data_IF_283904728254
#
_entry.id   IF_283904728254
#
_cell.length_a   1.000
_cell.length_b   1.000
_cell.length_c   1.000
_cell.angle_alpha   90.00
_cell.angle_beta   90.00
_cell.angle_gamma   90.00
#
_symmetry.space_group_name_H-M   'P 1'
#
loop_
_entity.id
_entity.type
_entity.pdbx_description
1 polymer ?
#
# COMPACT_ATOMS: atom_id res chain seq x y z
N UNK A 1 5.00 4.86 -16.33
CA UNK A 1 3.98 4.76 -15.14
C UNK A 1 4.65 2.72 -15.02
N UNK A 2 5.89 2.69 -14.89
CA UNK A 2 6.97 1.75 -14.68
C UNK A 2 6.97 0.59 -13.17
N UNK A 3 6.58 1.76 -12.50
CA UNK A 3 6.60 0.71 -11.20
C UNK A 3 5.32 -0.07 -11.33
N UNK A 4 3.95 -0.21 -12.14
CA UNK A 4 2.90 -0.97 -11.80
C UNK A 4 3.28 -1.97 -13.58
N UNK A 5 4.57 -2.52 -13.73
CA UNK A 5 4.63 -3.15 -15.10
C UNK A 5 5.23 -4.48 -14.26
N UNK A 6 5.18 -5.79 -14.91
CA UNK A 6 5.25 -7.13 -14.74
C UNK A 6 7.09 -7.11 -14.72
N UNK A 7 7.77 -7.02 -15.01
CA UNK A 7 8.79 -6.40 -15.22
C UNK A 7 9.69 -5.72 -13.78
N UNK A 8 9.12 -5.18 -13.63
CA UNK A 8 9.17 -4.27 -12.24
C UNK A 8 9.08 -5.12 -10.86
N UNK A 9 8.02 -5.98 -11.23
CA UNK A 9 7.61 -6.77 -9.95
C UNK A 9 8.53 -8.30 -9.96
N UNK A 10 9.11 -8.25 -11.24
CA UNK A 10 9.84 -9.32 -10.92
C UNK A 10 11.27 -8.82 -10.44
N UNK A 11 11.83 -7.58 -10.99
CA UNK A 11 12.98 -6.90 -10.27
C UNK A 11 12.85 -6.37 -8.62
N UNK A 12 11.86 -6.07 -8.14
CA UNK A 12 11.11 -5.89 -7.02
C UNK A 12 11.95 -7.27 -6.04
N UNK A 13 11.13 -8.26 -6.59
CA UNK A 13 10.41 -9.38 -5.62
C UNK A 13 12.25 -10.01 -5.38
N UNK A 14 13.16 -9.76 -6.75
CA UNK A 14 14.95 -10.10 -6.17
C UNK A 14 15.78 -8.69 -5.99
N UNK A 15 15.04 -8.02 -5.40
CA UNK A 15 15.68 -7.11 -4.29
C UNK A 15 15.58 -7.44 -2.53
N UNK A 16 16.83 -7.08 -2.07
CA UNK A 16 16.99 -7.58 -0.57
C UNK A 16 15.47 -6.88 0.44
N UNK A 17 15.19 -7.70 1.13
CA UNK A 17 14.47 -7.12 2.24
C UNK A 17 14.72 -5.29 2.11
N UNK A 18 15.59 -5.14 2.29
CA UNK A 18 15.93 -4.08 2.98
C UNK A 18 15.53 -2.95 1.98
N UNK A 19 15.59 -3.01 0.79
CA UNK A 19 15.41 -2.23 -0.50
C UNK A 19 14.03 -2.15 -0.60
N UNK A 20 13.25 -3.55 -0.08
CA UNK A 20 12.07 -3.60 -0.83
C UNK A 20 11.29 -2.52 0.12
N UNK A 21 11.42 -2.68 1.45
CA UNK A 21 11.05 -1.95 2.39
C UNK A 21 11.03 -0.32 2.42
N UNK A 22 12.55 -0.03 2.44
CA UNK A 22 12.89 1.13 1.75
C UNK A 22 12.05 2.02 0.40
N UNK A 23 11.92 0.59 -0.54
CA UNK A 23 11.26 1.24 -1.64
C UNK A 23 9.99 1.47 -1.60
N UNK A 24 8.99 0.64 -0.67
CA UNK A 24 8.12 0.83 -0.44
C UNK A 24 7.59 2.17 0.25
N UNK A 25 8.47 2.19 1.68
CA UNK A 25 7.84 3.64 1.57
C UNK A 25 8.14 4.87 1.21
N UNK A 26 8.88 4.84 0.60
CA UNK A 26 9.18 6.29 -0.53
C UNK A 26 8.42 6.43 -1.57
N UNK A 27 7.90 5.22 -2.14
CA UNK A 27 6.40 5.49 -3.36
C UNK A 27 5.49 4.82 -2.36
N UNK A 28 5.08 5.21 -1.35
CA UNK A 28 3.52 4.66 -1.02
C UNK A 28 2.29 5.48 -1.43
N UNK A 29 2.62 7.24 -1.67
CA UNK A 29 1.39 7.98 -2.80
C UNK A 29 1.60 7.67 -3.78
N UNK A 30 2.09 6.70 -4.33
CA UNK A 30 2.32 6.44 -6.16
C UNK A 30 1.28 5.00 -6.33
N UNK A 31 0.67 4.44 -4.70
CA UNK A 31 -0.49 3.52 -5.17
C UNK A 31 -1.40 4.37 -4.13
N UNK A 32 -1.38 5.02 -3.36
CA UNK A 32 -2.15 5.43 -2.07
C UNK A 32 -2.86 7.23 -2.61
N UNK A 33 -2.66 7.87 -3.44
CA UNK A 33 -2.55 8.97 -4.22
C UNK A 33 -4.33 9.43 -4.17
N UNK A 34 -4.06 10.78 -3.94
CA UNK A 34 -6.19 10.93 -4.35
C UNK A 34 -5.74 11.73 -6.10
N UNK A 35 -6.43 11.30 -6.72
CA UNK A 35 -6.78 11.79 -8.36
C UNK A 35 -6.81 12.97 -8.22
N UNK A 36 -6.26 13.74 -9.45
CA UNK A 36 -6.35 15.28 -9.53
C UNK A 36 -7.58 15.95 -9.64
N UNK A 37 -8.36 14.84 -10.39
CA UNK A 37 -9.78 15.61 -10.76
C UNK A 37 -10.67 15.54 -9.88
N UNK A 38 -10.53 14.24 -8.39
CA UNK A 38 -11.16 14.64 -7.43
C UNK A 38 -10.28 15.65 -6.20
N UNK A 39 -9.18 16.06 -6.49
CA UNK A 39 -8.27 16.91 -5.15
C UNK A 39 -9.34 18.23 -6.29
N UNK A 40 -9.26 18.00 -7.39
CA UNK A 40 -9.79 19.80 -8.52
C UNK A 40 -11.09 19.64 -7.99
N UNK A 41 -12.23 18.86 -7.85
CA UNK A 41 -13.38 18.63 -7.46
C UNK A 41 -13.70 19.34 -5.61
N UNK A 42 -12.75 18.62 -4.89
CA UNK A 42 -12.65 18.66 -3.33
C UNK A 42 -12.13 20.48 -3.67
N UNK A 43 -11.38 21.12 -3.79
CA UNK A 43 -11.13 22.52 -4.02
C UNK A 43 -11.93 23.72 -4.11
N UNK A 44 -12.54 22.96 -5.49
CA UNK A 44 -13.66 23.85 -5.97
C UNK A 44 -14.89 23.79 -5.21
N UNK A 45 -15.69 22.71 -4.73
CA UNK A 45 -16.32 22.83 -3.57
C UNK A 45 -16.25 23.17 -1.83
N UNK A 46 -15.15 23.20 -1.68
CA UNK A 46 -14.34 24.64 -0.35
C UNK A 46 -14.35 25.82 -1.11
N UNK A 47 -13.98 26.12 -2.54
CA UNK A 47 -14.25 27.47 -2.75
C UNK A 47 -15.56 28.15 -2.62
N UNK A 48 -16.65 27.53 -3.08
CA UNK A 48 -17.83 27.52 -3.75
C UNK A 48 -18.41 27.99 -2.45
N UNK A 49 -18.30 27.24 -1.27
CA UNK A 49 -18.88 26.94 0.16
C UNK A 49 -18.19 28.47 0.94
N UNK A 50 -16.94 28.58 1.02
CA UNK A 50 -15.92 29.75 1.57
C UNK A 50 -17.00 31.28 1.05
N UNK A 51 -17.01 30.99 -0.07
CA UNK A 51 -16.88 32.34 -0.63
C UNK A 51 -18.69 32.91 -1.29
N UNK A 52 -19.18 31.97 -1.91
CA UNK A 52 -20.47 32.28 -3.00
C UNK A 52 -21.63 31.53 -2.12
N UNK A 53 -21.57 30.95 -1.00
CA UNK A 53 -22.88 30.54 0.00
C UNK A 53 -23.41 31.28 1.34
N UNK A 54 -24.30 31.48 1.27
CA UNK A 54 -25.25 32.74 2.39
C UNK A 54 -24.54 31.75 3.79
N UNK A 55 -24.91 30.20 3.94
CA UNK A 55 -25.01 29.22 4.66
C UNK A 55 -23.49 28.73 5.25
N UNK A 56 -22.87 29.53 5.77
CA UNK A 56 -21.51 28.84 5.68
C UNK A 56 -21.23 28.31 7.47
N UNK A 57 -20.68 26.80 7.12
CA UNK A 57 -20.24 25.68 7.94
C UNK A 57 -18.45 25.68 8.43
N UNK A 58 -18.13 25.89 9.35
CA UNK A 58 -16.79 25.70 9.39
C UNK A 58 -16.22 24.61 9.06
N UNK A 59 -15.15 24.38 8.04
CA UNK A 59 -14.39 23.21 7.42
C UNK A 59 -12.79 23.71 7.71
N UNK A 60 -12.14 22.67 8.27
CA UNK A 60 -10.41 22.65 8.44
C UNK A 60 -10.56 21.37 8.46
N UNK A 61 -9.07 21.94 7.61
CA UNK A 61 -8.27 21.16 6.89
C UNK A 61 -7.05 20.95 8.05
N UNK A 62 -6.34 19.79 8.20
CA UNK A 62 -5.13 19.70 9.13
C UNK A 62 -3.99 18.54 8.77
N UNK A 63 -3.87 18.72 7.74
CA UNK A 63 -2.44 18.31 6.97
C UNK A 63 -1.24 18.18 8.39
N UNK A 64 -0.17 17.16 8.14
CA UNK A 64 0.90 17.04 8.69
C UNK A 64 0.45 16.42 10.15
N UNK A 65 -0.67 16.38 10.43
CA UNK A 65 -1.46 15.45 11.84
C UNK A 65 -1.39 14.14 11.89
N UNK A 66 -0.84 13.29 12.97
CA UNK A 66 -1.40 12.11 13.18
C UNK A 66 -2.50 12.10 14.88
N UNK A 67 -3.56 11.00 14.18
CA UNK A 67 -4.23 11.37 15.14
C UNK A 67 -3.87 9.71 16.03
N UNK A 68 -3.20 10.27 17.14
CA UNK A 68 -2.94 9.01 18.56
C UNK A 68 -3.68 8.24 19.24
N UNK A 69 -4.62 9.33 19.83
CA UNK A 69 -5.97 9.07 20.20
C UNK A 69 -7.34 9.35 19.62
N UNK A 70 -8.08 8.52 19.98
CA UNK A 70 -9.64 9.02 20.14
C UNK A 70 -10.69 7.89 20.85
N UNK A 71 -11.20 8.56 21.99
CA UNK A 71 -11.42 8.08 22.94
C UNK A 71 -13.61 8.71 22.56
N UNK A 72 -14.08 7.69 23.47
CA UNK A 72 -15.87 7.84 23.40
C UNK A 72 -15.67 8.55 24.99
N UNK A 73 -16.01 10.11 24.53
CA UNK A 73 -16.30 10.94 25.42
C UNK A 73 -18.15 11.17 25.84
N UNK A 74 -18.89 9.78 25.81
CA UNK A 74 -20.40 9.83 26.53
C UNK A 74 -20.98 10.77 24.96
N UNK A 75 -20.90 12.23 25.01
CA UNK A 75 -21.55 13.12 23.92
C UNK A 75 -20.86 12.24 22.49
N UNK A 76 -19.87 11.88 22.34
CA UNK A 76 -19.55 12.13 21.44
C UNK A 76 -17.69 11.67 21.49
N UNK A 77 -16.62 12.16 20.43
CA UNK A 77 -15.64 11.33 20.60
C UNK A 77 -14.59 12.84 20.68
N UNK A 78 -13.31 12.44 21.67
CA UNK A 78 -12.13 13.34 21.47
C UNK A 78 -10.63 12.93 20.83
N UNK A 79 -10.65 13.31 20.32
CA UNK A 79 -9.50 12.74 19.24
C UNK A 79 -8.15 13.75 20.11
N UNK A 80 -7.06 13.29 20.10
CA UNK A 80 -5.72 13.70 20.26
C UNK A 80 -4.82 13.38 19.00
N UNK A 81 -4.62 14.42 18.54
CA UNK A 81 -4.00 15.22 17.26
C UNK A 81 -2.35 15.48 17.88
N UNK A 82 -1.65 14.81 17.11
CA UNK A 82 0.06 15.02 17.40
C UNK A 82 0.47 15.39 15.68
N UNK A 83 1.08 17.07 15.81
CA UNK A 83 1.88 17.98 15.16
C UNK A 83 3.39 17.38 15.29
N UNK A 84 3.94 17.03 14.47
CA UNK A 84 5.66 16.50 14.87
C UNK A 84 5.72 15.96 15.88
N UNK A 85 6.79 16.39 16.66
CA UNK A 85 7.22 15.82 17.89
C UNK A 85 6.75 16.23 19.14
N UNK A 86 6.17 17.57 19.09
CA UNK A 86 6.02 18.29 20.38
C UNK A 86 4.93 18.82 20.36
N UNK A 87 3.55 18.97 19.19
CA UNK A 87 2.75 19.58 19.52
C UNK A 87 1.51 18.97 19.54
N UNK A 88 0.37 19.06 20.45
CA UNK A 88 -0.49 18.23 20.55
C UNK A 88 -2.13 19.45 20.55
N UNK A 89 -3.15 18.47 19.40
CA UNK A 89 -4.26 19.56 19.50
C UNK A 89 -5.08 18.34 20.12
N UNK A 90 -6.40 18.74 20.50
CA UNK A 90 -7.58 18.31 21.17
C UNK A 90 -8.45 18.63 19.69
N UNK A 91 -9.37 17.86 19.51
CA UNK A 91 -10.27 17.86 18.57
C UNK A 91 -11.90 17.05 19.72
N UNK A 92 -12.86 17.23 19.51
CA UNK A 92 -14.44 16.87 19.53
C UNK A 92 -14.91 17.30 18.25
N UNK A 93 -15.87 15.54 18.19
CA UNK A 93 -16.67 15.54 17.18
C UNK A 93 -17.54 14.51 17.83
N UNK A 94 -18.44 14.31 17.48
CA UNK A 94 -19.80 13.62 17.59
C UNK A 94 -19.59 12.06 16.65
N UNK A 95 -19.24 12.52 15.36
CA UNK A 95 -19.26 11.26 14.45
C UNK A 95 -17.92 11.24 13.86
N UNK A 96 -16.98 10.01 14.12
CA UNK A 96 -15.52 9.95 13.26
C UNK A 96 -15.30 9.00 12.13
N UNK A 97 -15.04 9.43 10.54
CA UNK A 97 -14.99 8.50 9.94
C UNK A 97 -13.67 7.81 9.69
N UNK A 98 -13.26 6.55 9.86
CA UNK A 98 -11.82 6.08 9.83
C UNK A 98 -11.92 5.62 8.50
N UNK A 99 -11.10 6.72 7.25
CA UNK A 99 -10.72 6.28 5.60
C UNK A 99 -9.24 5.77 5.99
N UNK A 100 -8.49 4.83 6.91
CA UNK A 100 -7.18 4.82 7.33
C UNK A 100 -6.95 3.51 6.10
N UNK A 101 -7.70 2.98 5.26
CA UNK A 101 -7.19 2.06 3.88
C UNK A 101 -7.20 0.74 4.62
N UNK A 102 -6.96 0.01 4.14
CA UNK A 102 -6.93 -1.19 4.77
C UNK A 102 -5.73 -2.36 5.28
N UNK A 103 -5.57 -3.69 6.07
CA UNK A 103 -4.15 -4.46 6.15
C UNK A 103 -4.41 -5.85 5.74
N UNK A 104 -3.98 -6.50 5.30
CA UNK A 104 -3.94 -8.08 5.01
C UNK A 104 -3.48 -8.34 6.05
N UNK A 105 -4.48 -9.56 5.93
CA UNK A 105 -3.98 -10.29 7.54
C UNK A 105 -5.02 -11.77 6.65
N UNK A 106 -3.86 -13.30 7.24
CA UNK A 106 -3.96 -14.41 7.09
C UNK A 106 -5.56 -14.63 7.51
N UNK A 107 -6.19 -15.25 6.18
CA UNK A 107 -7.98 -15.27 6.94
C UNK A 107 -7.71 -16.40 7.91
N UNK A 108 -8.53 -16.35 9.01
CA UNK A 108 -8.54 -16.74 10.05
C UNK A 108 -8.72 -18.66 10.37
N UNK A 109 -9.05 -18.88 8.75
CA UNK A 109 -9.94 -20.51 8.28
C UNK A 109 -8.41 -21.18 8.19
N UNK A 110 -7.52 -20.35 8.04
CA UNK A 110 -6.07 -20.90 7.76
C UNK A 110 -5.41 -21.14 8.87
N UNK A 111 -5.91 -20.81 10.11
CA UNK A 111 -5.43 -20.98 11.99
C UNK A 111 -5.40 -22.77 11.89
N UNK A 112 -5.94 -23.66 11.82
CA UNK A 112 -5.43 -24.84 11.78
C UNK A 112 -4.04 -25.08 11.26
N UNK A 113 -3.93 -24.67 10.49
CA UNK A 113 -2.55 -25.15 9.42
C UNK A 113 -1.39 -23.83 9.46
N UNK A 114 -1.62 -23.01 10.43
CA UNK A 114 -0.79 -22.07 10.68
C UNK A 114 1.26 -22.42 10.60
N UNK A 115 1.21 -23.40 11.41
CA UNK A 115 2.56 -24.14 11.91
C UNK A 115 2.99 -24.63 10.57
N UNK A 116 2.00 -24.80 9.35
CA UNK A 116 2.86 -25.42 8.24
C UNK A 116 3.04 -24.17 7.00
N UNK A 117 2.40 -22.78 7.50
CA UNK A 117 2.71 -21.87 6.31
C UNK A 117 3.97 -20.99 6.83
N UNK A 118 4.48 -20.42 6.14
CA UNK A 118 5.89 -19.84 6.03
C UNK A 118 4.89 -18.41 5.71
N UNK A 119 5.87 -17.18 6.74
CA UNK A 119 5.32 -15.97 6.61
C UNK A 119 6.90 -15.21 6.50
N UNK A 120 7.09 -14.16 6.15
CA UNK A 120 8.00 -13.39 6.01
C UNK A 120 7.18 -11.87 6.35
N UNK A 121 7.74 -10.95 7.76
CA UNK A 121 6.45 -10.19 8.26
C UNK A 121 4.86 -10.12 8.49
N UNK A 122 4.11 -9.77 7.82
CA UNK A 122 2.87 -10.35 7.74
C UNK A 122 2.32 -10.69 6.86
N UNK A 123 3.14 -11.01 5.96
CA UNK A 123 2.72 -11.59 4.58
C UNK A 123 3.31 -13.17 4.42
N UNK A 124 2.43 -14.10 3.39
CA UNK A 124 2.74 -15.53 3.71
C UNK A 124 3.54 -15.43 2.39
N UNK A 125 5.10 -16.17 2.44
CA UNK A 125 6.13 -16.57 1.75
C UNK A 125 5.43 -16.77 0.40
N UNK A 126 6.17 -16.55 -0.99
CA UNK A 126 5.17 -16.93 -2.01
C UNK A 126 6.61 -16.90 -2.63
N UNK A 127 6.26 -18.18 -3.70
CA UNK A 127 6.89 -18.29 -5.03
C UNK A 127 6.90 -17.55 -5.90
N UNK A 128 7.83 -17.73 -7.10
CA UNK A 128 7.81 -17.08 -8.47
C UNK A 128 6.10 -17.20 -9.40
N UNK A 129 5.22 -18.22 -8.83
CA UNK A 129 4.00 -18.62 -9.50
C UNK A 129 2.85 -18.26 -8.52
N UNK A 130 3.10 -16.96 -7.97
CA UNK A 130 2.42 -16.40 -6.37
C UNK A 130 1.45 -18.27 -5.77
N UNK A 131 2.37 -19.09 -5.95
CA UNK A 131 1.78 -20.27 -4.79
C UNK A 131 2.69 -20.02 -3.31
N UNK A 132 2.03 -20.38 -2.42
CA UNK A 132 2.61 -20.12 -0.67
C UNK A 132 3.62 -21.47 -0.90
N UNK A 133 4.64 -20.75 0.01
CA UNK A 133 5.41 -21.69 0.86
C UNK A 133 5.04 -22.15 1.84
N UNK A 134 4.66 -23.41 2.02
CA UNK A 134 4.34 -24.21 2.70
C UNK A 134 4.19 -25.46 3.35
N UNK A 135 4.60 -26.09 4.75
CA UNK A 135 4.88 -28.20 3.88
C UNK A 135 3.68 -28.62 4.09
N UNK A 136 2.98 -28.66 3.07
CA UNK A 136 1.97 -29.46 1.83
C UNK A 136 1.77 -30.75 1.06
N UNK A 137 1.34 -31.35 1.24
CA UNK A 137 1.67 -32.27 -0.38
C UNK A 137 1.91 -31.51 -1.37
N UNK A 138 2.76 -31.66 -2.15
CA UNK A 138 3.27 -31.36 -3.71
C UNK A 138 1.97 -31.05 -4.35
N UNK A 139 1.15 -31.80 -4.45
CA UNK A 139 0.02 -31.64 -5.64
C UNK A 139 -1.15 -31.02 -5.30
N UNK A 140 -0.71 -30.00 -4.08
CA UNK A 140 -1.70 -29.44 -3.35
C UNK A 140 -1.19 -27.85 -3.65
N UNK A 141 -1.50 -26.70 -3.91
CA UNK A 141 -0.93 -25.52 -3.75
C UNK A 141 -2.09 -24.29 -3.61
N UNK A 142 -1.53 -23.38 -2.81
CA UNK A 142 -1.82 -22.26 -2.00
C UNK A 142 -1.74 -21.64 -2.80
N UNK A 143 -2.64 -21.08 -3.84
CA UNK A 143 -2.17 -19.39 -4.18
C UNK A 143 -2.99 -17.79 -3.46
N UNK A 144 -2.15 -16.92 -3.51
CA UNK A 144 -2.58 -15.95 -2.92
C UNK A 144 -2.74 -14.91 -4.33
N UNK A 145 -3.36 -13.62 -3.76
CA UNK A 145 -3.92 -13.22 -5.03
C UNK A 145 -4.20 -11.56 -3.73
N UNK A 146 -3.50 -10.23 -4.07
CA UNK A 146 -3.17 -9.28 -3.58
C UNK A 146 -2.60 -8.93 -2.11
N UNK A 147 -1.74 -9.89 -1.86
CA UNK A 147 -1.52 -10.27 -0.69
C UNK A 147 0.16 -10.24 -0.39
N UNK A 148 0.69 -9.56 -1.58
CA UNK A 148 2.32 -9.94 -1.11
C UNK A 148 2.93 -8.12 -2.08
N UNK A 149 2.19 -7.08 -1.34
CA UNK A 149 3.16 -6.19 -1.32
C UNK A 149 4.61 -5.57 -1.19
N UNK A 150 5.15 -6.62 0.15
CA UNK A 150 6.39 -6.87 0.52
C UNK A 150 7.20 -7.50 -0.05
N UNK A 151 6.80 -8.02 -1.26
CA UNK A 151 7.47 -9.48 -2.00
C UNK A 151 7.38 -9.12 -3.38
N UNK A 152 5.94 -8.34 -3.73
CA UNK A 152 5.95 -8.24 -5.46
C UNK A 152 5.73 -6.49 -5.78
N UNK A 153 5.83 -5.92 -4.96
CA UNK A 153 5.98 -3.84 -5.10
C UNK A 153 4.48 -3.93 -5.17
N UNK A 154 4.12 -2.26 -4.99
CA UNK A 154 2.99 -1.36 -4.89
C UNK A 154 2.06 -1.83 -5.88
N UNK A 155 2.51 -2.69 -7.11
CA UNK A 155 1.34 -3.03 -8.26
C UNK A 155 0.43 -4.62 -7.80
N UNK A 156 1.20 -4.96 -6.59
CA UNK A 156 0.41 -6.26 -6.14
C UNK A 156 -1.31 -5.84 -5.62
N UNK A 157 -1.69 -5.05 -4.80
CA UNK A 157 -3.04 -5.20 -4.28
C UNK A 157 -3.60 -4.17 -5.62
N UNK A 158 -3.14 -3.90 -6.72
CA UNK A 158 -3.46 -3.15 -7.73
C UNK A 158 -4.10 -4.05 -8.96
N UNK A 159 -5.18 -3.99 -9.39
CA UNK A 159 -5.85 -4.14 -10.64
C UNK A 159 -4.95 -3.94 -12.24
N UNK A 160 -3.34 -3.53 -12.09
CA UNK A 160 -2.88 -3.45 -13.55
C UNK A 160 -2.77 -4.19 -13.27
N UNK A 161 -1.87 -5.45 -12.61
CA UNK A 161 -1.22 -6.46 -12.70
C UNK A 161 -2.30 -8.39 -12.73
N UNK A 162 -3.19 -7.50 -12.26
CA UNK A 162 -4.55 -9.12 -12.27
C UNK A 162 -4.11 -10.08 -13.47
N UNK A 163 -4.10 -9.42 -14.47
CA UNK A 163 -4.03 -10.57 -15.92
C UNK A 163 -3.04 -11.18 -16.13
N UNK A 164 -1.81 -10.38 -15.65
CA UNK A 164 -0.59 -10.97 -15.51
C UNK A 164 -0.33 -12.18 -14.54
N UNK A 165 -0.75 -12.03 -13.48
CA UNK A 165 -1.02 -12.41 -12.23
C UNK A 165 -1.95 -13.65 -12.28
N UNK A 166 -2.61 -13.57 -12.81
CA UNK A 166 -3.82 -14.82 -13.17
C UNK A 166 -3.19 -16.17 -14.39
N UNK A 167 -2.36 -15.32 -15.06
CA UNK A 167 -1.58 -16.06 -16.34
C UNK A 167 -0.63 -16.92 -15.72
N UNK A 168 0.47 -16.45 -14.66
CA UNK A 168 1.39 -16.98 -13.94
C UNK A 168 0.46 -18.04 -13.28
N UNK A 169 -0.41 -17.79 -12.19
CA UNK A 169 -1.17 -18.99 -11.51
C UNK A 169 -1.42 -20.07 -12.41
N UNK A 170 -2.26 -19.86 -13.85
CA UNK A 170 -2.66 -20.53 -14.47
C UNK A 170 -1.80 -21.69 -15.27
N UNK A 171 -0.86 -21.02 -15.99
CA UNK A 171 0.29 -21.60 -16.00
C UNK A 171 1.05 -22.71 -15.19
N UNK A 172 1.39 -22.17 -14.08
CA UNK A 172 1.36 -23.22 -12.61
C UNK A 172 0.52 -24.53 -12.60
N UNK A 173 -0.76 -24.19 -12.41
CA UNK A 173 -1.61 -25.26 -12.51
C UNK A 173 -1.64 -25.94 -13.50
N UNK A 174 -1.58 -25.35 -14.82
CA UNK A 174 -1.38 -26.51 -16.15
C UNK A 174 -0.27 -26.47 -15.88
N UNK A 175 1.22 -26.82 -15.48
CA UNK A 175 2.58 -27.60 -15.37
C UNK A 175 3.18 -26.82 -16.79
N UNK A 176 3.11 -25.42 -17.26
CA UNK A 176 3.43 -25.11 -18.12
C UNK A 176 4.61 -24.46 -17.73
N UNK A 177 5.50 -24.30 -18.42
CA UNK A 177 6.82 -23.59 -18.46
C UNK A 177 6.72 -22.06 -17.92
N UNK A 178 7.31 -21.43 -16.93
CA UNK A 178 7.44 -19.87 -17.10
C UNK A 178 7.48 -19.42 -18.27
N UNK A 179 6.76 -18.51 -18.54
CA UNK A 179 7.02 -17.68 -19.87
C UNK A 179 7.63 -16.25 -19.25
N UNK A 180 8.60 -16.05 -19.62
CA UNK A 180 9.08 -14.56 -19.21
C UNK A 180 8.52 -13.57 -20.43
N UNK A 181 8.01 -13.11 -19.10
CA UNK A 181 7.35 -11.58 -20.21
C UNK A 181 8.30 -10.93 -21.36
N UNK A 182 7.94 -10.80 -22.45
CA UNK A 182 8.80 -10.22 -23.09
C UNK A 182 9.43 -9.22 -22.47
N UNK A 183 10.57 -8.74 -22.17
CA UNK A 183 11.29 -7.64 -21.74
C UNK A 183 11.19 -6.67 -22.79
N UNK A 184 10.30 -5.79 -22.14
CA UNK A 184 10.35 -4.75 -22.85
C UNK A 184 10.89 -3.98 -21.67
N UNK A 185 12.62 -3.65 -22.14
CA UNK A 185 13.03 -2.63 -20.99
C UNK A 185 12.05 -1.53 -21.16
N UNK A 186 11.69 -0.94 -20.03
CA UNK A 186 10.90 0.30 -19.43
C UNK A 186 12.11 1.35 -20.57
N UNK A 187 11.34 2.38 -20.13
CA UNK A 187 11.92 3.39 -20.82
C UNK A 187 13.24 4.05 -19.87
N UNK A 188 13.13 3.66 -18.76
CA UNK A 188 13.99 3.57 -17.51
C UNK A 188 15.14 2.54 -17.68
N UNK A 189 16.44 2.58 -18.10
CA UNK A 189 17.11 1.64 -17.60
C UNK A 189 17.81 1.52 -16.36
N UNK A 190 17.51 0.14 -15.70
CA UNK A 190 17.64 -0.03 -13.84
C UNK A 190 19.08 0.77 -13.62
N UNK A 191 19.17 2.07 -13.11
CA UNK A 191 19.89 2.47 -12.54
C UNK A 191 20.67 1.48 -11.09
N UNK A 192 21.85 1.36 -11.29
CA UNK A 192 22.14 0.00 -9.99
C UNK A 192 21.71 0.84 -8.85
N UNK A 193 21.35 -0.47 -8.22
CA UNK A 193 20.82 -0.23 -6.81
C UNK A 193 21.88 0.38 -5.86
N UNK A 194 22.25 1.19 -6.11
CA UNK A 194 23.21 1.48 -5.64
C UNK A 194 23.43 3.08 -4.52
N UNK A 195 22.63 4.09 -4.55
CA UNK A 195 22.41 5.31 -3.80
C UNK A 195 21.65 5.98 -3.23
N UNK A 196 20.44 4.99 -2.81
CA UNK A 196 19.61 5.29 -2.12
C UNK A 196 20.05 4.85 -0.58
N UNK A 197 21.21 6.46 -0.06
CA UNK A 197 21.60 6.55 1.35
C UNK A 197 20.07 6.55 2.25
N UNK A 198 20.04 6.22 3.38
CA UNK A 198 19.19 6.41 4.36
C UNK A 198 18.69 7.75 4.87
N UNK A 199 19.57 8.99 4.05
CA UNK A 199 19.25 10.41 4.51
C UNK A 199 17.81 11.33 3.77
N UNK A 200 17.16 10.08 3.33
CA UNK A 200 16.37 11.35 2.42
C UNK A 200 14.62 10.93 3.11
N UNK A 201 14.49 10.51 4.32
CA UNK A 201 13.49 10.93 5.38
C UNK A 201 13.18 12.07 6.30
N UNK A 202 14.37 12.99 5.85
CA UNK A 202 14.22 14.33 6.74
C UNK A 202 14.00 15.39 5.81
N UNK A 203 14.06 15.16 4.27
CA UNK A 203 13.70 16.17 3.29
C UNK A 203 12.44 16.67 2.95
N UNK A 204 11.34 15.35 3.43
CA UNK A 204 10.23 15.47 2.78
C UNK A 204 9.03 16.09 3.53
N UNK A 205 9.33 16.94 4.90
CA UNK A 205 8.55 17.33 5.55
C UNK A 205 8.39 19.49 5.28
N UNK A 206 8.95 19.68 4.51
CA UNK A 206 8.96 21.39 4.34
C UNK A 206 8.40 21.13 2.52
N UNK A 207 7.32 22.41 2.57
CA UNK A 207 6.85 22.41 1.46
C UNK A 207 5.76 21.28 0.27
N UNK A 208 5.06 21.49 1.05
CA UNK A 208 3.86 22.41 0.27
C UNK A 208 2.55 22.43 1.16
#
# INVERSE_FOLDING_TARGET
NELFMPCFSDRFAAMSESQRKLFLRRFMLASDGISESTLRAIYQALYRHAFLEPNRCEITLRPGCTVSHCINAGAGHRLTLQHGMEEIEEVTADIVILATGYENAVPGFLEPMADRLEKIDNELAIREDFSVCWDGPHDRRIFVQNASLGQRGLADPNLSLLAWRARRILDSLLGRAPRANPEHPGFISPTSVESWSDTVAEEMGSGI
#
